data_IF_177118792633
#
_entry.id   IF_177118792633
#
_cell.length_a   1.000
_cell.length_b   1.000
_cell.length_c   1.000
_cell.angle_alpha   90.00
_cell.angle_beta   90.00
_cell.angle_gamma   90.00
#
_symmetry.space_group_name_H-M   'P 1'
#
loop_
_entity.id
_entity.type
_entity.pdbx_description
1 polymer ?
#
# COMPACT_ATOMS: atom_id res chain seq x y z
N UNK A 1 -2.78 0.90 18.47
CA UNK A 1 -2.09 0.37 17.81
C UNK A 1 -2.49 0.09 16.34
N UNK A 2 -1.36 -0.18 15.37
CA UNK A 2 -1.45 -0.50 14.19
C UNK A 2 -1.87 -2.16 13.77
N UNK A 3 -3.06 -1.95 13.35
CA UNK A 3 -3.18 -3.68 13.04
C UNK A 3 -2.09 -3.95 12.01
N UNK A 4 -1.59 -5.77 12.48
CA UNK A 4 -0.59 -6.23 11.46
C UNK A 4 -1.60 -6.25 10.15
N UNK A 5 -2.77 -6.05 9.63
CA UNK A 5 -2.95 -5.84 8.63
C UNK A 5 -2.60 -4.16 7.73
N UNK A 6 -2.53 -3.24 8.78
CA UNK A 6 -1.94 -2.23 7.97
C UNK A 6 -0.11 -2.02 7.78
N UNK A 7 0.11 -2.97 8.12
CA UNK A 7 1.90 -3.09 8.25
C UNK A 7 1.97 -4.23 7.26
N UNK A 8 0.83 -4.97 6.48
CA UNK A 8 0.79 -5.86 5.08
C UNK A 8 0.45 -4.66 4.04
N UNK A 9 -0.61 -4.11 4.57
CA UNK A 9 -1.01 -2.92 3.24
C UNK A 9 -0.34 -2.51 3.06
N UNK A 10 1.07 -1.60 3.53
CA UNK A 10 2.24 -0.49 3.59
C UNK A 10 3.19 -1.36 2.80
N UNK A 11 3.57 -2.41 2.86
CA UNK A 11 4.36 -3.41 2.29
C UNK A 11 4.11 -3.62 0.76
N UNK A 12 2.81 -4.35 0.76
CA UNK A 12 2.34 -4.29 -0.70
C UNK A 12 2.25 -2.91 -1.38
N UNK A 13 1.80 -1.94 -0.65
CA UNK A 13 1.72 -0.51 -1.57
C UNK A 13 2.84 -0.20 -1.88
N UNK A 14 3.92 0.20 -0.97
CA UNK A 14 6.01 0.06 -1.34
C UNK A 14 6.31 -0.66 -2.56
N UNK A 15 5.56 -1.90 -2.53
CA UNK A 15 6.37 -2.92 -3.34
C UNK A 15 5.77 -2.61 -4.46
N UNK A 16 4.16 -2.25 -4.89
CA UNK A 16 3.61 -1.88 -6.39
C UNK A 16 4.33 -0.59 -6.52
N UNK A 17 5.21 0.39 -5.35
CA UNK A 17 5.34 2.09 -5.95
C UNK A 17 6.79 1.39 -6.57
N UNK A 18 7.44 0.73 -6.00
CA UNK A 18 9.12 0.16 -6.35
C UNK A 18 9.13 -0.64 -7.64
N UNK A 19 7.53 -1.03 -8.26
CA UNK A 19 8.03 -1.61 -9.65
C UNK A 19 7.82 -0.66 -10.63
N UNK A 20 6.59 0.38 -10.71
CA UNK A 20 6.71 1.27 -11.24
C UNK A 20 7.80 2.17 -11.21
N UNK A 21 8.42 2.85 -10.02
CA UNK A 21 9.57 3.54 -10.32
C UNK A 21 11.20 3.05 -10.81
N UNK A 22 10.80 1.90 -10.82
CA UNK A 22 12.17 0.63 -11.46
C UNK A 22 11.55 1.00 -12.73
N UNK A 23 10.24 0.47 -13.21
CA UNK A 23 10.48 0.66 -14.69
C UNK A 23 10.59 2.35 -14.94
N UNK A 24 10.26 3.39 -14.27
CA UNK A 24 11.04 4.31 -15.03
C UNK A 24 12.23 4.32 -15.01
N UNK A 25 13.09 3.91 -14.01
CA UNK A 25 14.55 3.84 -13.58
C UNK A 25 15.32 2.98 -14.83
N UNK A 26 14.08 2.61 -15.90
CA UNK A 26 14.60 1.72 -17.03
C UNK A 26 15.52 0.09 -16.57
N UNK A 27 14.49 0.07 -15.16
CA UNK A 27 15.08 -1.12 -14.25
C UNK A 27 14.51 -2.38 -14.87
N UNK A 28 15.26 -3.65 -15.33
CA UNK A 28 14.04 -4.76 -15.95
C UNK A 28 14.56 -6.01 -14.89
N UNK A 29 13.56 -6.96 -14.88
CA UNK A 29 13.86 -8.42 -14.16
C UNK A 29 14.40 -8.21 -13.11
N UNK A 30 15.79 -8.63 -12.46
CA UNK A 30 15.86 -9.01 -11.17
C UNK A 30 15.85 -7.54 -10.25
N UNK A 31 16.88 -6.94 -10.95
CA UNK A 31 17.27 -5.36 -10.58
C UNK A 31 15.30 -4.80 -10.27
N UNK A 32 14.29 -4.53 -10.94
CA UNK A 32 13.27 -4.80 -10.68
C UNK A 32 12.91 -4.77 -9.10
N UNK A 33 12.72 -5.96 -9.04
CA UNK A 33 12.76 -6.69 -8.59
C UNK A 33 12.81 -6.12 -7.29
N UNK A 34 14.54 -6.42 -7.50
CA UNK A 34 15.14 -6.05 -6.18
C UNK A 34 14.86 -4.99 -5.57
N UNK A 35 14.82 -3.25 -6.67
CA UNK A 35 14.36 -2.14 -6.29
C UNK A 35 13.09 -2.09 -5.31
N UNK A 36 12.23 -2.97 -5.78
CA UNK A 36 10.75 -3.17 -5.45
C UNK A 36 10.65 -3.31 -3.78
N UNK A 37 11.39 -4.58 -3.67
CA UNK A 37 12.04 -5.15 -2.31
C UNK A 37 12.44 -4.22 -1.32
N UNK A 38 13.59 -3.61 -1.95
CA UNK A 38 14.16 -2.55 -1.14
C UNK A 38 12.96 -1.44 -0.25
N UNK A 39 12.05 -1.28 -1.62
CA UNK A 39 10.95 0.07 -0.67
C UNK A 39 9.98 -1.03 0.26
N UNK A 40 9.39 -2.14 -0.34
CA UNK A 40 8.55 -3.18 0.95
C UNK A 40 9.34 -3.14 1.79
N UNK A 41 10.86 -3.19 1.91
CA UNK A 41 11.23 -3.54 3.42
C UNK A 41 11.16 -2.72 4.61
N UNK A 42 11.29 -0.81 3.58
CA UNK A 42 11.23 0.27 4.52
C UNK A 42 9.82 0.03 5.49
N UNK A 43 8.80 -0.32 4.95
CA UNK A 43 7.59 -0.53 5.22
C UNK A 43 7.89 -1.22 6.89
N UNK A 44 8.52 -1.88 7.18
CA UNK A 44 8.93 -2.23 8.66
C UNK A 44 9.31 -1.35 9.58
N UNK A 45 9.86 -0.11 8.76
CA UNK A 45 10.42 0.33 9.64
C UNK A 45 9.52 2.26 9.61
N UNK A 46 8.45 2.25 10.02
CA UNK A 46 7.89 3.69 9.28
C UNK A 46 8.35 4.49 10.29
N UNK A 47 8.69 4.43 11.17
CA UNK A 47 8.99 6.22 11.76
C UNK A 47 10.38 6.82 10.99
N UNK A 48 11.66 5.71 10.08
CA UNK A 48 12.06 5.96 9.28
C UNK A 48 12.11 6.14 8.01
N UNK A 49 11.23 5.45 7.20
CA UNK A 49 10.40 5.23 6.31
C UNK A 49 10.01 6.25 5.34
N UNK A 50 11.57 7.12 4.58
CA UNK A 50 10.51 8.03 3.23
C UNK A 50 10.76 7.40 2.19
N UNK A 51 10.11 7.05 1.53
CA UNK A 51 9.58 6.30 0.27
C UNK A 51 10.06 7.30 -1.12
N UNK A 52 9.25 8.75 -0.42
CA UNK A 52 8.87 9.26 -1.58
C UNK A 52 10.21 9.72 -1.46
N UNK A 53 10.78 10.45 -0.53
CA UNK A 53 12.07 11.04 -0.64
C UNK A 53 13.42 10.00 -1.82
N UNK A 54 13.04 9.01 -1.48
CA UNK A 54 13.91 7.75 -2.03
C UNK A 54 13.98 7.86 -3.65
N UNK A 55 12.34 7.92 -3.99
CA UNK A 55 12.34 7.47 -5.21
C UNK A 55 12.27 8.91 -6.16
N UNK A 56 11.99 10.35 -4.98
CA UNK A 56 12.43 11.78 -5.93
C UNK A 56 13.88 11.66 -6.20
N UNK A 57 15.20 11.37 -4.99
CA UNK A 57 16.31 11.54 -6.00
C UNK A 57 16.74 10.40 -6.69
N UNK A 58 16.11 8.86 -6.58
CA UNK A 58 16.43 8.51 -7.42
C UNK A 58 16.09 8.78 -8.98
N UNK A 59 15.04 9.52 -8.91
CA UNK A 59 14.68 10.04 -10.51
C UNK A 59 15.48 11.22 -11.04
N UNK A 60 16.09 12.50 -9.61
CA UNK A 60 16.63 13.35 -9.99
C UNK A 60 18.29 12.90 -10.37
N UNK A 61 18.64 11.66 -10.07
CA UNK A 61 19.42 10.98 -10.43
C UNK A 61 19.94 10.13 -11.78
N UNK A 62 18.89 9.98 -12.32
CA UNK A 62 18.32 9.57 -13.36
C UNK A 62 18.00 10.60 -14.20
N UNK A 63 17.70 11.58 -14.24
CA UNK A 63 17.41 13.11 -15.19
C UNK A 63 15.75 12.56 -15.04
N UNK A 64 15.03 11.78 -14.89
CA UNK A 64 13.37 11.59 -14.80
C UNK A 64 12.72 13.22 -14.54
N UNK A 65 12.03 13.58 -14.84
CA UNK A 65 11.27 14.86 -14.99
C UNK A 65 9.70 13.93 -14.84
N UNK A 66 9.53 13.50 -13.36
CA UNK A 66 8.28 13.45 -12.69
C UNK A 66 8.17 14.30 -11.68
N UNK A 67 7.49 14.65 -11.63
CA UNK A 67 6.59 16.00 -10.71
C UNK A 67 6.46 15.39 -9.35
N UNK A 68 6.71 15.81 -8.34
CA UNK A 68 6.57 15.48 -6.64
C UNK A 68 4.43 15.02 -6.93
N UNK A 69 4.16 16.08 -7.67
CA UNK A 69 2.39 15.90 -7.34
C UNK A 69 1.81 14.83 -8.19
N UNK A 70 3.00 14.05 -9.04
CA UNK A 70 2.77 12.86 -9.80
C UNK A 70 2.97 11.87 -8.90
N UNK A 71 4.13 11.98 -8.31
CA UNK A 71 4.68 10.98 -7.47
C UNK A 71 3.61 10.51 -6.51
N UNK A 72 3.11 11.58 -5.89
CA UNK A 72 2.18 11.46 -5.00
C UNK A 72 1.07 10.70 -4.76
N UNK A 73 0.79 11.52 -6.26
CA UNK A 73 -0.92 10.73 -6.81
C UNK A 73 -0.34 9.02 -6.69
N UNK A 74 0.66 8.69 -7.58
CA UNK A 74 0.60 7.59 -7.73
C UNK A 74 0.80 6.70 -6.40
N UNK A 75 1.54 7.29 -5.05
CA UNK A 75 1.59 6.61 -3.83
C UNK A 75 0.38 6.35 -3.34
N UNK A 76 -0.78 7.73 -3.47
CA UNK A 76 -2.18 7.27 -3.68
C UNK A 76 -2.96 6.33 -4.25
N UNK A 77 -3.19 6.00 -5.31
CA UNK A 77 -3.28 4.97 -6.12
C UNK A 77 -3.17 3.60 -6.09
N UNK A 78 -1.87 3.88 -5.68
CA UNK A 78 -1.39 1.93 -5.15
C UNK A 78 -1.44 2.07 -3.74
N UNK A 79 -1.95 3.10 -3.22
CA UNK A 79 -2.81 2.19 -2.18
C UNK A 79 -3.97 1.86 -1.93
N UNK A 80 -4.47 3.13 -2.41
CA UNK A 80 -6.22 1.92 -2.81
C UNK A 80 -6.05 0.81 -3.01
N UNK A 81 -4.99 0.78 -4.54
CA UNK A 81 -5.01 -0.72 -4.68
C UNK A 81 -4.36 -1.75 -3.86
N UNK A 82 -3.76 -1.53 -2.81
CA UNK A 82 -3.24 -2.30 -2.38
C UNK A 82 -4.52 -3.01 -1.13
N UNK A 83 -4.95 -1.83 -0.58
CA UNK A 83 -6.37 -1.56 0.09
C UNK A 83 -7.36 -3.01 -0.52
N UNK A 84 -7.71 -2.94 -2.02
CA UNK A 84 -8.30 -3.62 -3.00
C UNK A 84 -7.59 -4.87 -3.17
N UNK A 85 -6.84 -5.32 -3.12
CA UNK A 85 -5.77 -6.57 -3.33
C UNK A 85 -6.02 -7.06 -1.49
N UNK A 86 -5.96 -6.41 -0.55
CA UNK A 86 -5.51 -6.86 0.46
C UNK A 86 -6.93 -6.67 1.60
N UNK A 87 -7.96 -6.51 1.09
CA UNK A 87 -9.76 -6.83 1.49
C UNK A 87 -9.30 -6.93 3.14
N UNK A 88 -8.85 -6.17 4.12
CA UNK A 88 -8.66 -6.74 5.84
C UNK A 88 -9.86 -7.11 6.05
N UNK A 89 -10.09 -8.28 7.04
CA UNK A 89 -11.46 -8.81 6.88
C UNK A 89 -12.13 -8.13 8.11
N UNK A 90 -12.23 -6.51 8.05
CA UNK A 90 -12.85 -5.74 8.97
C UNK A 90 -14.38 -5.51 8.50
N UNK A 91 -15.01 -6.71 9.00
CA UNK A 91 -16.27 -6.61 7.92
C UNK A 91 -17.04 -7.88 8.64
N UNK A 92 -16.78 -7.89 9.95
CA UNK A 92 -17.63 -9.37 10.46
C UNK A 92 -17.29 -9.01 12.24
N UNK A 93 -18.37 -9.39 12.52
CA UNK A 93 -18.63 -9.02 13.91
C UNK A 93 -19.35 -7.37 14.04
N UNK A 94 -20.63 -7.23 13.98
CA UNK A 94 -22.05 -6.93 14.79
C UNK A 94 -22.87 -6.96 14.27
N UNK A 95 -23.32 -6.76 12.67
CA UNK A 95 -24.95 -6.69 11.87
C UNK A 95 -25.66 -7.80 11.42
N UNK A 96 -24.67 -8.83 11.37
CA UNK A 96 -25.71 -10.41 10.56
C UNK A 96 -26.64 -11.11 12.12
N UNK A 97 -26.12 -10.97 13.22
CA UNK A 97 -26.23 -12.00 14.47
C UNK A 97 -27.53 -10.73 15.07
N UNK A 98 -27.41 -9.66 14.98
CA UNK A 98 -28.77 -9.05 15.64
C UNK A 98 -30.24 -9.17 15.13
N UNK A 99 -29.91 -9.06 13.63
CA UNK A 99 -31.33 -8.95 13.16
C UNK A 99 -32.09 -10.37 13.29
N UNK A 100 -31.60 -11.72 13.64
CA UNK A 100 -31.93 -12.81 13.51
C UNK A 100 -32.69 -12.77 14.88
N UNK A 101 -32.25 -12.13 15.96
CA UNK A 101 -33.22 -12.39 17.61
C UNK A 101 -34.52 -11.24 17.82
N UNK A 102 -34.00 -9.84 16.54
CA UNK A 102 -35.09 -9.56 17.10
C UNK A 102 -36.55 -9.62 16.27
N UNK A 103 -36.40 -10.92 15.01
CA UNK A 103 -37.30 -11.19 14.73
C UNK A 103 -38.46 -12.36 15.72
N UNK A 104 -37.98 -12.57 16.52
CA UNK A 104 -38.87 -13.23 17.81
C UNK A 104 -39.09 -12.84 18.85
N UNK A 105 -38.98 -11.54 19.35
CA UNK A 105 -39.86 -10.54 20.39
C UNK A 105 -40.91 -9.89 20.02
N UNK A 106 -41.13 -9.45 18.54
CA UNK A 106 -42.34 -8.71 18.72
C UNK A 106 -43.80 -9.74 18.24
N UNK A 107 -43.97 -11.08 18.27
CA UNK A 107 -44.89 -11.95 17.96
C UNK A 107 -44.87 -12.72 19.39
N UNK A 108 -45.69 -11.66 20.97
CA UNK A 108 -46.30 -12.36 21.64
C UNK A 108 -47.83 -11.09 22.00
#
# INVERSE_FOLDING_TARGET
>A
MASVDDGARTILRNKLLGRWAAEKLGMTGRDAEAYADSLARKALDPAHSDVFSKIRKDFDAAGIQESDAWILHVMTELTLKAGNLMPTATGGSTDAAAVTLARNLMSR
#
